data_IF_867239854104
#
_entry.id   IF_867239854104
#
_cell.length_a   1.000
_cell.length_b   1.000
_cell.length_c   1.000
_cell.angle_alpha   90.00
_cell.angle_beta   90.00
_cell.angle_gamma   90.00
#
_symmetry.space_group_name_H-M   'P 1'
#
loop_
_entity.id
_entity.type
_entity.pdbx_description
1 polymer ?
#
# COMPACT_ATOMS: atom_id res chain seq x y z
N UNK A 1 16.99 -4.77 6.43
CA UNK A 1 17.70 -3.84 7.05
C UNK A 1 16.84 -3.50 7.91
N UNK A 2 16.89 -3.48 9.91
CA UNK A 2 16.36 -2.52 10.39
C UNK A 2 17.61 -1.83 11.15
N UNK A 3 16.82 -0.07 11.52
CA UNK A 3 17.45 0.16 12.08
C UNK A 3 17.49 0.49 13.74
N UNK A 4 17.84 1.02 14.28
CA UNK A 4 18.08 1.25 15.81
C UNK A 4 18.06 2.59 15.95
N UNK A 5 16.46 2.70 16.06
CA UNK A 5 15.47 3.51 16.18
C UNK A 5 14.07 2.60 16.82
N UNK A 6 13.34 3.41 17.78
CA UNK A 6 12.37 2.85 18.33
C UNK A 6 11.10 2.46 17.26
N UNK A 7 10.61 1.36 17.54
CA UNK A 7 9.59 0.45 16.85
C UNK A 7 10.22 0.54 14.81
N UNK A 8 11.61 0.10 15.00
CA UNK A 8 12.08 -0.10 14.00
C UNK A 8 11.55 -1.48 12.91
N UNK A 9 10.95 -2.26 13.03
CA UNK A 9 10.24 -2.82 12.75
C UNK A 9 8.78 -2.40 11.52
N UNK A 10 8.51 -0.75 11.71
CA UNK A 10 7.47 -0.62 11.21
C UNK A 10 7.59 0.05 9.93
N UNK A 11 8.40 0.66 9.12
CA UNK A 11 9.27 0.21 7.57
C UNK A 11 9.00 -1.02 6.75
N UNK A 12 9.36 -2.39 7.63
CA UNK A 12 9.33 -3.76 7.43
C UNK A 12 7.82 -3.59 7.09
N UNK A 13 6.73 -3.06 7.81
CA UNK A 13 5.54 -3.50 7.71
C UNK A 13 4.76 -2.31 6.39
N UNK A 14 4.97 -1.16 6.56
CA UNK A 14 4.50 -0.34 5.95
C UNK A 14 5.01 0.22 4.77
N UNK A 15 6.43 -0.37 4.75
CA UNK A 15 7.00 -0.19 2.83
C UNK A 15 5.56 -0.99 2.11
N UNK A 16 6.22 -2.65 2.24
CA UNK A 16 5.47 -2.96 1.42
C UNK A 16 3.66 -3.16 1.75
N UNK A 17 3.04 -2.67 2.60
CA UNK A 17 1.65 -2.22 2.67
C UNK A 17 1.53 -0.94 1.76
N UNK A 18 2.15 0.34 2.11
CA UNK A 18 1.96 1.14 0.92
C UNK A 18 2.13 0.75 -0.56
N UNK A 19 3.31 0.72 -0.51
CA UNK A 19 3.95 0.29 -2.05
C UNK A 19 3.55 -0.61 -2.67
N UNK A 20 3.04 -1.92 -2.15
CA UNK A 20 2.14 -2.46 -2.90
C UNK A 20 0.79 -3.08 -2.50
N UNK A 21 0.02 -2.91 -1.40
CA UNK A 21 -1.24 -3.29 -1.04
C UNK A 21 -2.31 -1.93 -1.10
N UNK A 22 -1.74 -0.88 -0.75
CA UNK A 22 -2.35 0.23 -0.90
C UNK A 22 -2.24 0.73 -2.32
N UNK A 23 -1.13 0.50 -2.88
CA UNK A 23 -1.64 0.94 -4.46
C UNK A 23 -1.79 0.00 -5.36
N UNK A 24 -2.24 -1.49 -4.88
CA UNK A 24 -2.99 -2.32 -5.37
C UNK A 24 -4.31 -2.40 -5.50
N UNK A 25 -5.04 -2.41 -4.89
CA UNK A 25 -6.11 -1.55 -3.81
C UNK A 25 -6.60 -0.37 -4.39
N UNK A 26 -5.81 0.90 -4.53
CA UNK A 26 -6.51 2.09 -5.11
C UNK A 26 -6.53 1.94 -6.70
N UNK A 27 -5.55 1.34 -7.29
CA UNK A 27 -5.75 0.94 -8.39
C UNK A 27 -6.75 -0.09 -9.14
N UNK A 28 -7.12 -0.70 -8.13
CA UNK A 28 -8.63 -1.89 -8.79
C UNK A 28 -9.58 -1.08 -8.18
N UNK A 29 -9.13 -0.07 -7.04
CA UNK A 29 -10.81 0.86 -7.04
C UNK A 29 -11.34 1.88 -8.17
N UNK A 30 -9.91 2.42 -8.42
CA UNK A 30 -10.37 3.07 -9.37
C UNK A 30 -10.41 2.70 -10.72
N UNK A 31 -9.97 1.61 -11.32
CA UNK A 31 -10.56 1.05 -12.54
C UNK A 31 -11.70 0.42 -12.51
N UNK A 32 -12.40 -0.15 -11.02
CA UNK A 32 -14.00 -0.10 -11.16
C UNK A 32 -14.79 0.86 -11.05
N UNK A 33 -14.20 1.98 -10.50
CA UNK A 33 -14.77 3.33 -10.71
C UNK A 33 -14.88 4.18 -11.74
N UNK A 34 -13.51 3.85 -13.11
CA UNK A 34 -13.91 4.33 -14.60
C UNK A 34 -14.30 2.96 -15.53
N UNK A 35 -14.38 2.18 -14.75
CA UNK A 35 -15.15 1.11 -15.79
C UNK A 35 -16.42 0.55 -15.47
N UNK A 36 -17.16 1.60 -14.33
CA UNK A 36 -18.30 1.08 -13.99
C UNK A 36 -19.27 1.70 -14.79
N UNK A 37 -20.22 0.96 -15.54
CA UNK A 37 -21.32 1.75 -16.62
C UNK A 37 -22.27 2.32 -15.95
N UNK A 38 -23.15 3.29 -16.31
CA UNK A 38 -24.03 3.75 -15.52
C UNK A 38 -25.26 3.52 -15.36
#
# INVERSE_FOLDING_TARGET
MIGDYAASWVPVAMVPFIGMVCFAVSLALFFYYVESEA
#
